data_IF_783232115944
#
_entry.id   IF_783232115944
#
_cell.length_a   1.000
_cell.length_b   1.000
_cell.length_c   1.000
_cell.angle_alpha   90.00
_cell.angle_beta   90.00
_cell.angle_gamma   90.00
#
_symmetry.space_group_name_H-M   'P 1'
#
loop_
_entity.id
_entity.type
_entity.pdbx_description
1 polymer ?
#
# COMPACT_ATOMS: atom_id res chain seq x y z
N UNK A 1 -8.49 25.78 -36.58
CA UNK A 1 -9.15 24.87 -35.04
C UNK A 1 -8.67 26.24 -34.09
N UNK A 2 -9.54 26.90 -33.44
CA UNK A 2 -8.55 27.33 -32.37
C UNK A 2 -10.18 27.59 -31.02
N UNK A 3 -9.67 26.84 -29.97
CA UNK A 3 -10.54 26.52 -28.77
C UNK A 3 -10.09 25.66 -27.47
N UNK A 4 -10.51 25.42 -26.55
CA UNK A 4 -10.03 24.39 -25.33
C UNK A 4 -10.86 23.36 -25.92
N UNK A 5 -10.13 22.19 -26.15
CA UNK A 5 -10.83 21.40 -25.91
C UNK A 5 -11.26 20.79 -24.21
N UNK A 6 -12.94 20.53 -24.95
CA UNK A 6 -13.43 20.04 -23.34
C UNK A 6 -13.34 18.75 -23.22
N UNK A 7 -13.07 17.79 -24.17
CA UNK A 7 -13.32 16.54 -24.35
C UNK A 7 -12.54 15.81 -24.73
N UNK A 8 -11.80 14.11 -24.66
CA UNK A 8 -10.58 13.79 -25.44
C UNK A 8 -11.52 13.82 -26.91
N UNK A 9 -10.47 14.13 -28.15
CA UNK A 9 -10.11 14.00 -29.21
C UNK A 9 -9.97 12.97 -29.65
N UNK A 10 -10.37 12.01 -30.33
CA UNK A 10 -9.30 10.97 -31.40
C UNK A 10 -8.29 11.40 -32.07
N UNK A 11 -7.21 10.64 -32.08
CA UNK A 11 -6.35 11.18 -33.30
C UNK A 11 -6.63 11.98 -34.82
N UNK A 12 -6.59 13.38 -35.07
CA UNK A 12 -6.89 13.53 -36.20
C UNK A 12 -5.55 13.67 -36.99
N UNK A 13 -5.38 12.70 -38.23
CA UNK A 13 -4.65 12.68 -39.19
C UNK A 13 -4.71 13.94 -40.43
N UNK A 14 -3.89 14.43 -40.59
CA UNK A 14 -3.60 16.01 -41.34
C UNK A 14 -2.51 15.12 -43.07
N UNK A 15 -2.89 14.57 -44.04
CA UNK A 15 -2.54 14.83 -45.50
C UNK A 15 -1.84 16.19 -45.43
N UNK A 16 -0.54 16.63 -45.15
CA UNK A 16 0.57 17.64 -45.95
C UNK A 16 1.04 16.88 -47.07
N UNK A 17 0.40 17.95 -48.14
CA UNK A 17 1.27 17.97 -49.75
C UNK A 17 2.29 19.24 -49.80
N UNK A 18 3.01 18.64 -50.30
CA UNK A 18 4.42 19.94 -50.62
C UNK A 18 4.84 19.44 -52.79
N UNK A 19 4.40 20.64 -53.24
CA UNK A 19 4.55 20.39 -55.00
C UNK A 19 5.40 21.41 -55.71
N UNK A 20 6.32 21.02 -56.22
CA UNK A 20 7.03 21.34 -57.05
C UNK A 20 7.43 21.00 -58.66
N UNK A 21 7.91 22.07 -59.72
CA UNK A 21 7.72 21.13 -60.85
C UNK A 21 8.31 20.01 -61.37
N UNK A 22 8.88 19.51 -60.35
CA UNK A 22 9.09 17.89 -60.32
C UNK A 22 8.16 17.09 -59.51
N UNK A 23 7.19 17.48 -59.38
CA UNK A 23 6.17 16.81 -58.28
C UNK A 23 5.85 17.04 -57.43
N UNK A 24 4.37 15.98 -56.72
CA UNK A 24 4.32 16.12 -55.78
C UNK A 24 4.74 15.04 -54.56
N UNK A 25 5.33 15.81 -53.25
CA UNK A 25 5.23 14.65 -52.21
C UNK A 25 4.28 15.27 -50.96
N UNK A 26 3.94 13.76 -50.08
CA UNK A 26 2.79 14.02 -49.22
C UNK A 26 3.68 13.31 -47.69
N UNK A 27 2.99 13.88 -46.55
CA UNK A 27 3.37 13.33 -45.25
C UNK A 27 2.19 13.39 -44.54
N UNK A 28 2.11 12.55 -43.71
CA UNK A 28 0.99 12.51 -42.62
C UNK A 28 1.10 13.13 -41.35
N UNK A 29 0.50 14.05 -40.77
CA UNK A 29 1.01 14.58 -39.44
C UNK A 29 -0.47 14.05 -38.66
N UNK A 30 -0.22 13.79 -37.56
CA UNK A 30 -1.37 13.09 -36.82
C UNK A 30 -1.44 14.28 -35.54
N UNK A 31 -2.62 14.70 -34.98
CA UNK A 31 -2.72 15.62 -33.60
C UNK A 31 -3.41 15.30 -32.68
N UNK A 32 -3.11 14.66 -31.89
CA UNK A 32 -3.37 14.26 -30.82
C UNK A 32 -3.62 15.20 -29.62
N UNK A 33 -4.79 15.74 -29.28
CA UNK A 33 -5.34 16.43 -28.10
C UNK A 33 -5.68 15.85 -26.84
N UNK A 34 -4.27 15.47 -25.65
CA UNK A 34 -4.75 14.51 -24.41
C UNK A 34 -4.93 16.16 -23.43
N UNK A 35 -5.88 15.66 -22.62
CA UNK A 35 -5.84 16.21 -21.07
C UNK A 35 -6.60 15.24 -20.26
N UNK A 36 -6.46 16.01 -19.33
CA UNK A 36 -7.54 15.39 -17.35
C UNK A 36 -8.79 15.68 -18.05
N UNK A 37 -9.86 14.56 -17.67
CA UNK A 37 -10.81 15.31 -17.69
C UNK A 37 -11.62 14.67 -16.70
N UNK A 38 -13.17 15.10 -16.05
CA UNK A 38 -13.75 14.37 -14.74
C UNK A 38 -14.38 13.01 -15.63
N UNK A 39 -14.25 12.38 -15.28
CA UNK A 39 -14.62 10.75 -16.10
C UNK A 39 -15.36 10.13 -15.27
N UNK A 40 -15.99 10.00 -14.24
CA UNK A 40 -17.21 9.71 -13.26
C UNK A 40 -16.82 9.60 -12.07
N UNK A 41 -17.82 10.12 -11.47
CA UNK A 41 -18.00 9.95 -9.26
C UNK A 41 -18.49 8.71 -9.63
N UNK A 42 -17.80 8.04 -8.34
CA UNK A 42 -18.03 6.91 -7.87
C UNK A 42 -18.35 6.80 -6.07
N UNK A 43 -19.63 6.37 -6.11
CA UNK A 43 -20.10 5.91 -4.49
C UNK A 43 -20.65 4.59 -4.42
N UNK A 44 -20.62 3.81 -3.34
CA UNK A 44 -21.06 2.35 -2.68
C UNK A 44 -22.34 2.64 -2.70
N UNK A 45 -23.06 1.61 -3.71
CA UNK A 45 -24.32 1.27 -3.47
C UNK A 45 -25.08 0.96 -2.37
N UNK A 46 -24.38 1.24 -1.29
CA UNK A 46 -25.45 0.92 0.42
C UNK A 46 -25.01 2.27 0.77
N UNK A 47 -24.43 2.93 0.42
CA UNK A 47 -23.24 4.28 1.19
C UNK A 47 -24.30 4.93 2.46
N UNK A 48 -24.27 5.29 3.66
CA UNK A 48 -24.86 5.76 4.56
C UNK A 48 -24.00 6.54 4.89
N UNK A 49 -24.31 7.25 6.52
CA UNK A 49 -23.58 8.18 7.21
C UNK A 49 -22.23 7.23 7.48
N UNK A 50 -20.90 8.00 8.06
CA UNK A 50 -19.84 7.63 8.87
C UNK A 50 -19.05 6.22 8.00
N UNK A 51 -19.71 5.55 7.04
CA UNK A 51 -19.36 4.56 6.21
C UNK A 51 -17.85 4.36 5.68
N UNK A 52 -17.44 5.74 5.36
CA UNK A 52 -15.89 6.18 5.21
C UNK A 52 -15.46 5.40 3.91
N UNK A 53 -16.81 5.60 3.15
CA UNK A 53 -16.45 5.56 1.67
C UNK A 53 -15.45 6.03 0.62
N UNK A 54 -14.35 5.28 0.22
CA UNK A 54 -13.18 6.14 0.06
C UNK A 54 -12.04 6.64 0.91
N UNK A 55 -11.64 5.61 2.35
CA UNK A 55 -10.96 5.62 2.83
C UNK A 55 -9.70 5.07 2.03
N UNK A 56 -9.54 4.60 1.66
CA UNK A 56 -9.01 4.07 1.02
C UNK A 56 -9.35 3.46 -0.49
N UNK A 57 -7.63 3.37 -1.47
CA UNK A 57 -8.43 3.72 -3.12
C UNK A 57 -7.30 2.72 -3.90
N UNK A 58 -7.03 2.10 -4.80
CA UNK A 58 -6.42 1.10 -5.66
C UNK A 58 -6.92 1.06 -6.98
N UNK A 59 -5.99 1.62 -7.98
CA UNK A 59 -6.36 1.19 -9.35
C UNK A 59 -5.24 0.19 -10.17
N UNK A 60 -6.09 -0.72 -10.96
CA UNK A 60 -5.20 -1.60 -11.59
C UNK A 60 -5.79 -1.14 -12.98
N UNK A 61 -5.31 -0.60 -14.35
CA UNK A 61 -5.81 -0.46 -15.46
C UNK A 61 -7.65 0.38 -15.29
N UNK A 62 -8.18 -0.99 -15.48
CA UNK A 62 -9.97 -0.69 -15.64
C UNK A 62 -10.45 -1.02 -14.54
N UNK A 63 -9.86 -1.33 -13.60
CA UNK A 63 -10.89 -1.99 -12.18
C UNK A 63 -9.84 -1.39 -10.77
N UNK A 64 -11.01 -0.42 -10.65
CA UNK A 64 -11.01 0.67 -9.33
C UNK A 64 -11.37 -0.51 -7.74
N UNK A 65 -10.52 -0.19 -6.96
CA UNK A 65 -10.87 -0.83 -5.88
C UNK A 65 -11.12 0.22 -4.26
N UNK A 66 -11.92 0.14 -3.70
CA UNK A 66 -12.70 1.67 -2.96
C UNK A 66 -12.92 0.99 -1.61
N UNK A 67 -11.94 1.07 -0.34
CA UNK A 67 -12.34 0.46 1.10
C UNK A 67 -13.11 1.93 1.72
N UNK A 68 -13.96 0.94 2.22
CA UNK A 68 -15.21 1.56 3.30
C UNK A 68 -15.49 1.35 4.94
N UNK A 69 -14.17 1.48 5.27
CA UNK A 69 -13.14 0.87 6.39
C UNK A 69 -14.63 0.85 7.60
N UNK A 70 -15.07 1.56 7.42
CA UNK A 70 -16.58 2.02 8.61
C UNK A 70 -18.19 1.54 8.49
N UNK A 71 -17.68 0.88 7.11
CA UNK A 71 -19.37 0.11 6.61
C UNK A 71 -19.94 -0.61 7.48
N UNK A 72 -21.09 -1.02 7.99
CA UNK A 72 -21.49 -1.48 9.11
C UNK A 72 -22.14 -3.28 9.04
N UNK A 73 -22.85 -3.31 7.73
CA UNK A 73 -23.04 -4.94 7.38
C UNK A 73 -22.93 -6.23 8.24
N UNK A 74 -23.45 -6.60 8.38
CA UNK A 74 -22.95 -8.48 9.15
C UNK A 74 -22.66 -9.73 7.53
N UNK A 75 -22.74 -8.80 6.36
CA UNK A 75 -22.61 -9.50 5.23
C UNK A 75 -21.21 -10.60 5.40
N UNK A 76 -21.82 -11.94 5.30
CA UNK A 76 -20.11 -12.24 5.24
C UNK A 76 -20.09 -13.46 3.68
N UNK A 77 -20.45 -12.61 3.01
CA UNK A 77 -20.40 -13.25 1.23
C UNK A 77 -20.11 -12.04 0.16
N UNK A 78 -19.38 -12.47 -0.65
CA UNK A 78 -19.04 -11.65 -2.01
C UNK A 78 -20.20 -11.16 -2.17
N UNK A 79 -21.09 -9.90 -2.87
CA UNK A 79 -22.10 -10.02 -4.02
C UNK A 79 -21.15 -9.41 -5.21
N UNK A 80 -21.42 -10.04 -6.23
CA UNK A 80 -21.02 -10.39 -7.62
C UNK A 80 -22.23 -9.14 -8.29
N UNK A 81 -22.03 -7.98 -8.50
CA UNK A 81 -23.10 -7.12 -9.33
C UNK A 81 -23.33 -5.57 -8.19
N UNK A 82 -24.29 -4.87 -8.38
CA UNK A 82 -24.58 -3.33 -8.58
C UNK A 82 -24.72 -3.05 -6.87
N UNK A 83 -24.91 -4.16 -6.17
CA UNK A 83 -25.61 -3.85 -5.15
C UNK A 83 -24.98 -4.53 -3.87
N UNK A 84 -24.97 -3.75 -2.40
CA UNK A 84 -24.80 -4.37 -1.59
C UNK A 84 -25.78 -4.46 -0.41
N UNK A 85 -25.63 -4.79 0.90
CA UNK A 85 -26.86 -5.12 1.77
C UNK A 85 -26.59 -3.54 2.34
N UNK A 86 -28.21 -3.90 2.82
CA UNK A 86 -28.80 -2.56 3.64
C UNK A 86 -28.67 -2.46 5.32
N UNK A 87 -28.33 -3.89 5.59
CA UNK A 87 -28.14 -4.39 6.72
C UNK A 87 -26.99 -3.65 7.71
N UNK A 88 -27.00 -3.02 8.74
CA UNK A 88 -25.81 -2.61 9.82
C UNK A 88 -25.89 -2.99 10.77
N UNK A 89 -25.90 -3.96 11.05
CA UNK A 89 -25.61 -4.84 12.75
C UNK A 89 -24.98 -5.24 12.45
N UNK A 90 -23.24 -5.19 12.16
CA UNK A 90 -21.71 -5.50 12.76
C UNK A 90 -21.29 -3.79 12.40
N UNK A 91 -21.73 -3.24 13.02
CA UNK A 91 -20.52 -1.76 13.53
C UNK A 91 -19.37 -1.85 13.02
N UNK A 92 -18.89 -1.07 11.85
CA UNK A 92 -17.59 -0.92 11.65
C UNK A 92 -16.71 -1.95 11.27
N UNK A 93 -17.37 -3.20 10.79
CA UNK A 93 -17.02 -4.54 9.99
C UNK A 93 -16.49 -4.26 8.83
N UNK A 94 -16.79 -3.17 8.47
CA UNK A 94 -15.74 -2.41 7.07
C UNK A 94 -16.35 -3.15 6.02
N UNK A 95 -15.74 -2.60 4.44
CA UNK A 95 -16.40 -3.38 3.09
C UNK A 95 -15.25 -2.65 2.38
N UNK A 96 -15.12 -3.12 1.10
CA UNK A 96 -14.57 -3.00 -0.08
C UNK A 96 -15.60 -3.02 -1.52
N UNK A 97 -14.98 -1.91 -2.29
CA UNK A 97 -15.85 -1.65 -3.77
C UNK A 97 -14.99 -1.91 -4.86
N UNK A 98 -15.88 -2.66 -5.99
CA UNK A 98 -15.00 -2.79 -6.94
C UNK A 98 -15.71 -2.11 -8.32
N UNK A 99 -15.01 -1.26 -8.99
CA UNK A 99 -15.70 -0.73 -10.06
C UNK A 99 -15.14 -1.17 -11.13
N UNK A 100 -15.14 -1.50 -12.02
CA UNK A 100 -15.01 -1.83 -13.74
C UNK A 100 -15.24 -0.97 -14.67
N UNK A 101 -14.70 -0.26 -15.69
CA UNK A 101 -14.77 0.72 -16.87
C UNK A 101 -15.11 -0.24 -18.01
N UNK A 102 -17.12 -0.31 -18.11
CA UNK A 102 -17.13 -1.03 -19.36
C UNK A 102 -17.22 0.09 -20.47
N UNK A 103 -16.60 -0.15 -21.75
CA UNK A 103 -16.73 1.32 -22.53
C UNK A 103 -16.08 2.41 -22.10
N UNK A 104 -17.05 3.50 -22.07
CA UNK A 104 -16.75 5.23 -21.04
C UNK A 104 -17.76 4.94 -20.31
N UNK A 105 -18.38 3.94 -19.65
CA UNK A 105 -18.82 4.10 -17.87
C UNK A 105 -17.81 3.36 -17.01
N UNK A 106 -18.08 3.78 -15.73
CA UNK A 106 -17.75 3.22 -14.72
C UNK A 106 -19.23 1.65 -14.03
N UNK A 107 -19.22 0.78 -14.02
CA UNK A 107 -20.16 0.34 -12.97
C UNK A 107 -19.36 -0.58 -11.84
N UNK A 108 -20.42 -0.91 -10.90
CA UNK A 108 -19.61 -1.34 -9.68
C UNK A 108 -19.83 -2.69 -10.01
N UNK A 109 -18.83 -3.94 -10.24
CA UNK A 109 -18.73 -4.88 -10.23
C UNK A 109 -18.88 -5.79 -9.04
N UNK A 110 -18.25 -5.62 -7.97
CA UNK A 110 -18.41 -6.25 -6.88
C UNK A 110 -18.66 -5.89 -5.53
N UNK A 111 -19.19 -6.09 -4.45
CA UNK A 111 -19.37 -5.51 -3.27
C UNK A 111 -18.82 -6.75 -2.44
N UNK A 112 -17.26 -6.59 -1.83
CA UNK A 112 -16.53 -7.69 -1.19
C UNK A 112 -16.78 -7.65 0.04
N UNK A 113 -16.39 -8.30 1.47
CA UNK A 113 -16.84 -8.49 2.53
C UNK A 113 -15.87 -9.37 3.56
N UNK A 114 -15.19 -9.54 4.42
CA UNK A 114 -15.05 -10.61 5.04
C UNK A 114 -15.94 -11.54 5.14
N UNK A 115 -15.99 -13.02 5.26
CA UNK A 115 -16.51 -14.21 5.48
C UNK A 115 -16.91 -14.44 6.92
N UNK A 116 -15.96 -14.00 7.78
CA UNK A 116 -16.13 -14.05 9.32
C UNK A 116 -16.19 -12.74 9.87
N UNK A 117 -17.07 -11.46 9.15
CA UNK A 117 -17.27 -10.23 9.04
C UNK A 117 -17.64 -10.14 10.91
N UNK A 118 -17.19 -9.58 11.45
CA UNK A 118 -17.44 -8.80 12.96
C UNK A 118 -17.68 -7.47 13.18
N UNK A 119 -18.18 -6.69 13.50
CA UNK A 119 -17.69 -5.70 14.23
C UNK A 119 -16.76 -5.05 15.10
N UNK A 120 -16.00 -3.87 13.77
CA UNK A 120 -14.95 -3.42 14.50
C UNK A 120 -14.11 -3.92 14.05
N UNK A 121 -13.82 -4.98 12.92
CA UNK A 121 -12.86 -5.34 12.18
C UNK A 121 -11.98 -4.92 11.13
N UNK A 122 -12.30 -3.46 10.80
CA UNK A 122 -11.98 -2.47 10.12
C UNK A 122 -11.91 -3.13 8.96
N UNK A 123 -12.53 -3.98 8.28
CA UNK A 123 -12.17 -4.27 6.45
C UNK A 123 -12.13 -3.21 5.35
N UNK A 124 -11.11 -2.93 4.67
CA UNK A 124 -10.75 -1.93 4.08
C UNK A 124 -10.53 -0.80 4.68
N UNK A 125 -9.75 -0.42 5.61
CA UNK A 125 -8.66 0.45 5.68
C UNK A 125 -7.51 0.41 4.78
N UNK A 126 -6.90 -0.49 4.21
CA UNK A 126 -6.08 -0.25 3.08
C UNK A 126 -6.48 -1.18 1.94
N UNK A 127 -6.73 -1.12 0.76
CA UNK A 127 -6.81 -1.93 -0.42
C UNK A 127 -5.61 -1.74 -1.33
N UNK A 128 -5.24 -3.03 -1.79
CA UNK A 128 -4.09 -2.89 -3.13
C UNK A 128 -5.15 -3.80 -4.22
N UNK A 129 -4.45 -3.80 -5.24
CA UNK A 129 -4.73 -4.77 -6.33
C UNK A 129 -3.73 -4.36 -7.84
N UNK A 130 -3.95 -5.75 -8.00
CA UNK A 130 -2.52 -6.15 -9.36
C UNK A 130 -3.00 -6.73 -9.96
N UNK A 131 -3.79 -6.10 -11.37
CA UNK A 131 -4.33 -6.78 -12.40
C UNK A 131 -5.84 -7.42 -11.82
N UNK A 132 -5.75 -8.59 -11.65
CA UNK A 132 -7.46 -9.44 -11.07
C UNK A 132 -6.83 -9.83 -9.77
N UNK A 133 -6.31 -9.53 -9.41
CA UNK A 133 -5.57 -10.01 -7.75
C UNK A 133 -6.04 -8.81 -6.65
N UNK A 134 -6.99 -8.62 -6.03
CA UNK A 134 -7.40 -7.29 -4.77
C UNK A 134 -6.78 -8.06 -3.38
N UNK A 135 -6.09 -7.36 -2.72
CA UNK A 135 -5.48 -7.79 -1.12
C UNK A 135 -6.63 -6.44 -0.53
N UNK A 136 -7.13 -6.54 0.65
CA UNK A 136 -7.72 -5.90 1.91
C UNK A 136 -7.22 -6.02 3.35
N UNK A 137 -7.39 -4.82 3.95
CA UNK A 137 -6.83 -5.14 5.51
C UNK A 137 -7.71 -5.27 6.08
N UNK A 138 -7.84 -5.56 7.09
CA UNK A 138 -8.75 -5.43 8.86
C UNK A 138 -7.98 -5.58 9.69
N UNK A 139 -7.39 -4.76 10.57
CA UNK A 139 -6.43 -4.23 11.27
C UNK A 139 -6.40 -4.73 12.44
N UNK A 140 -7.81 -4.05 12.81
CA UNK A 140 -8.97 -4.81 14.13
C UNK A 140 -8.97 -6.33 14.34
N UNK A 141 -9.13 -7.06 12.95
CA UNK A 141 -9.46 -8.25 13.16
C UNK A 141 -9.18 -9.04 14.17
N UNK A 142 -10.28 -9.80 15.10
CA UNK A 142 -9.85 -10.83 15.92
C UNK A 142 -9.39 -12.13 15.89
N UNK A 143 -8.27 -12.49 16.11
CA UNK A 143 -8.21 -14.10 15.71
C UNK A 143 -6.81 -14.82 16.04
N UNK A 144 -6.98 -15.71 17.10
CA UNK A 144 -5.49 -16.35 17.62
C UNK A 144 -4.97 -17.16 16.49
N UNK A 145 -5.41 -17.09 15.20
CA UNK A 145 -4.99 -17.93 13.93
C UNK A 145 -3.79 -17.90 13.47
N UNK A 146 -2.56 -18.67 13.51
CA UNK A 146 -1.30 -17.96 13.14
C UNK A 146 -0.88 -19.33 11.61
N UNK A 147 -1.62 -19.74 10.84
CA UNK A 147 -1.53 -20.12 9.69
C UNK A 147 -2.33 -19.57 8.35
N UNK A 148 -2.22 -19.45 7.14
CA UNK A 148 -2.98 -19.01 5.60
C UNK A 148 -3.97 -20.02 5.83
N UNK A 149 -5.03 -19.74 5.40
CA UNK A 149 -6.53 -20.21 4.72
C UNK A 149 -6.51 -20.21 3.51
N UNK A 150 -6.20 -20.77 2.81
CA UNK A 150 -6.59 -20.99 0.94
C UNK A 150 -7.43 -21.79 0.73
N UNK A 151 -8.39 -20.50 0.41
CA UNK A 151 -9.90 -20.60 0.39
C UNK A 151 -10.57 -19.66 0.65
N UNK A 152 -11.72 -19.72 0.84
CA UNK A 152 -13.12 -18.99 0.61
C UNK A 152 -13.47 -18.95 2.41
N UNK A 153 -12.74 -19.58 3.33
CA UNK A 153 -13.30 -19.16 4.89
C UNK A 153 -12.25 -18.33 5.20
N UNK A 154 -12.26 -18.30 6.32
CA UNK A 154 -11.72 -17.26 7.66
C UNK A 154 -11.68 -17.85 8.82
N UNK A 155 -11.06 -17.97 10.03
CA UNK A 155 -10.91 -18.28 11.36
C UNK A 155 -12.50 -17.28 11.75
N UNK A 156 -13.16 -18.40 12.70
CA UNK A 156 -14.24 -17.27 13.56
C UNK A 156 -13.89 -17.19 14.94
N UNK A 157 -12.75 -17.82 15.22
CA UNK A 157 -11.86 -17.36 16.69
C UNK A 157 -11.71 -15.36 16.71
N UNK A 158 -12.17 -15.46 17.59
CA UNK A 158 -12.27 -13.83 18.08
C UNK A 158 -11.65 -13.77 19.32
N UNK A 159 -10.17 -14.95 19.57
CA UNK A 159 -9.77 -14.44 21.05
C UNK A 159 -8.80 -13.72 21.34
N UNK A 160 -7.99 -13.41 20.47
CA UNK A 160 -6.85 -12.75 20.70
C UNK A 160 -7.01 -11.16 19.49
N UNK A 161 -7.32 -10.19 20.45
CA UNK A 161 -7.87 -8.72 19.91
C UNK A 161 -6.80 -8.39 18.98
N UNK A 162 -7.30 -7.88 18.17
CA UNK A 162 -6.52 -7.06 16.90
C UNK A 162 -5.42 -7.28 16.67
N UNK A 163 -5.50 -8.77 16.45
CA UNK A 163 -3.97 -9.36 15.63
C UNK A 163 -3.98 -9.30 14.15
N UNK A 164 -5.33 -8.70 13.41
CA UNK A 164 -4.90 -7.99 12.62
C UNK A 164 -5.13 -9.04 11.57
N UNK A 165 -5.88 -9.04 10.29
CA UNK A 165 -5.67 -9.98 8.92
C UNK A 165 -5.79 -9.20 7.56
N UNK A 166 -5.31 -10.14 6.48
CA UNK A 166 -5.27 -9.67 5.27
C UNK A 166 -6.53 -10.80 4.27
N UNK A 167 -7.13 -10.20 3.49
CA UNK A 167 -8.09 -11.19 2.41
C UNK A 167 -7.18 -11.05 1.33
N UNK A 168 -7.18 -12.43 0.46
CA UNK A 168 -6.95 -11.99 -1.03
C UNK A 168 -8.21 -12.39 -1.66
N UNK A 169 -8.94 -11.86 -2.85
CA UNK A 169 -9.80 -11.84 -3.90
C UNK A 169 -8.99 -11.42 -5.39
N UNK A 170 -9.49 -12.66 -6.10
CA UNK A 170 -9.20 -12.87 -7.39
C UNK A 170 -10.47 -12.88 -8.22
N UNK A 171 -10.23 -12.36 -9.24
CA UNK A 171 -11.20 -12.30 -10.29
C UNK A 171 -11.28 -13.71 -11.45
N UNK A 172 -11.95 -14.29 -11.57
CA UNK A 172 -12.47 -14.78 -12.86
C UNK A 172 -13.65 -14.98 -13.62
N UNK A 173 -13.36 -14.33 -14.58
CA UNK A 173 -14.71 -13.62 -15.80
C UNK A 173 -15.26 -12.13 -14.95
N UNK A 174 -16.06 -12.24 -14.58
CA UNK A 174 -17.16 -11.37 -13.79
C UNK A 174 -17.22 -11.09 -12.79
N UNK A 175 -16.78 -12.41 -12.35
CA UNK A 175 -16.66 -13.64 -10.43
C UNK A 175 -15.45 -13.12 -9.90
N UNK A 176 -15.85 -12.23 -8.91
CA UNK A 176 -14.87 -12.31 -7.40
C UNK A 176 -15.14 -13.18 -6.35
N UNK A 177 -14.11 -13.90 -5.99
CA UNK A 177 -14.13 -14.58 -4.71
C UNK A 177 -12.66 -14.63 -3.75
N UNK A 178 -12.99 -15.01 -2.80
CA UNK A 178 -11.62 -15.16 -1.99
C UNK A 178 -11.08 -16.23 -2.57
N UNK A 179 -9.75 -15.89 -2.60
CA UNK A 179 -8.37 -16.63 -2.86
C UNK A 179 -8.08 -17.11 -1.67
N UNK A 180 -7.53 -15.97 -0.83
CA UNK A 180 -6.77 -16.39 0.71
C UNK A 180 -7.36 -15.69 1.94
N UNK A 181 -6.99 -16.00 3.28
CA UNK A 181 -6.79 -15.69 4.17
C UNK A 181 -5.74 -15.38 4.88
N UNK A 182 -4.99 -14.09 5.04
CA UNK A 182 -3.75 -14.32 5.42
C UNK A 182 -2.91 -13.89 6.92
N UNK A 183 -2.63 -14.25 8.05
CA UNK A 183 -2.31 -14.30 9.15
C UNK A 183 -0.70 -14.30 9.11
N UNK A 184 -0.21 -13.79 10.37
CA UNK A 184 1.23 -13.53 10.81
C UNK A 184 1.36 -15.38 11.37
N UNK A 185 2.13 -15.62 11.46
CA UNK A 185 2.39 -16.58 11.58
C UNK A 185 2.99 -16.86 13.38
N UNK A 186 3.27 -15.45 13.88
CA UNK A 186 3.65 -15.08 15.15
C UNK A 186 2.42 -14.61 15.41
N UNK A 187 1.07 -14.44 15.28
CA UNK A 187 0.46 -13.63 15.23
C UNK A 187 -0.07 -13.02 16.98
N UNK A 188 0.48 -11.73 17.36
CA UNK A 188 0.04 -11.09 18.96
C UNK A 188 -1.47 -10.14 18.92
N UNK A 189 -1.75 -10.09 20.07
CA UNK A 189 -2.46 -8.90 20.31
C UNK A 189 -2.00 -7.75 19.93
N UNK A 190 -3.03 -7.08 19.12
CA UNK A 190 -2.76 -5.72 18.80
C UNK A 190 -1.34 -5.47 18.05
N UNK A 191 -0.88 -6.51 17.50
CA UNK A 191 0.05 -6.29 16.11
C UNK A 191 -0.47 -5.51 15.21
N UNK A 192 -1.60 -5.39 14.78
CA UNK A 192 -2.26 -4.84 13.97
C UNK A 192 -2.01 -5.05 12.23
N UNK A 193 -1.55 -6.49 12.26
CA UNK A 193 -1.72 -7.19 11.02
C UNK A 193 -2.41 -6.31 9.81
N UNK A 194 -2.18 -6.18 8.48
CA UNK A 194 -3.00 -5.90 7.87
C UNK A 194 -3.62 -4.42 7.96
N UNK A 195 -2.79 -3.53 8.82
CA UNK A 195 -3.33 -1.82 8.60
C UNK A 195 -2.33 -1.55 7.09
N UNK A 196 -1.84 -1.63 6.60
CA UNK A 196 -1.60 -1.26 5.44
C UNK A 196 -1.07 -2.66 4.43
N UNK A 197 -1.13 -2.78 3.08
CA UNK A 197 -0.96 -3.99 1.81
C UNK A 197 -0.52 -3.16 0.91
N UNK A 198 -0.03 -3.90 0.38
CA UNK A 198 0.67 -3.71 -1.38
C UNK A 198 0.89 -5.43 -1.93
N UNK A 199 0.32 -5.29 -3.15
CA UNK A 199 0.71 -5.89 -4.07
C UNK A 199 1.24 -5.57 -5.52
N UNK A 200 1.87 -6.88 -5.73
CA UNK A 200 2.68 -6.57 -7.26
C UNK A 200 2.71 -8.18 -7.90
N UNK A 201 1.90 -8.01 -8.77
CA UNK A 201 1.66 -9.48 -9.64
C UNK A 201 1.03 -10.81 -8.36
N UNK A 202 2.32 -11.57 -7.91
CA UNK A 202 1.69 -12.80 -7.21
C UNK A 202 2.56 -12.44 -6.18
N UNK A 203 3.02 -10.96 -5.89
CA UNK A 203 3.63 -10.68 -4.11
C UNK A 203 2.85 -10.24 -3.88
N UNK A 204 2.21 -9.75 -1.96
CA UNK A 204 1.94 -9.10 -1.20
C UNK A 204 2.63 -9.09 -0.11
N UNK A 205 2.41 -7.82 0.65
CA UNK A 205 3.67 -7.48 1.83
C UNK A 205 2.43 -6.92 2.05
N UNK A 206 2.52 -7.38 3.62
CA UNK A 206 1.75 -6.83 4.88
C UNK A 206 2.39 -6.37 6.10
N UNK A 207 1.88 -4.98 6.22
CA UNK A 207 2.56 -4.28 7.85
C UNK A 207 1.81 -4.58 8.97
N UNK A 208 2.56 -4.93 9.48
CA UNK A 208 2.06 -5.18 11.71
C UNK A 208 2.66 -4.03 12.38
N UNK A 209 2.81 -2.92 12.51
CA UNK A 209 3.47 -1.67 12.77
C UNK A 209 3.83 -1.84 14.51
N UNK A 210 3.39 -2.70 15.38
CA UNK A 210 2.96 -3.00 16.31
C UNK A 210 3.55 -4.59 17.14
N UNK A 211 4.26 -4.89 16.15
CA UNK A 211 4.75 -6.40 16.25
C UNK A 211 5.65 -6.13 17.14
N UNK A 212 6.32 -6.97 18.09
CA UNK A 212 6.90 -6.88 19.20
C UNK A 212 8.21 -7.54 19.23
N UNK A 213 8.83 -8.72 18.11
CA UNK A 213 10.09 -8.84 18.45
C UNK A 213 10.93 -7.99 18.57
N UNK A 214 12.22 -8.52 19.34
CA UNK A 214 13.53 -7.59 18.70
C UNK A 214 14.78 -8.98 17.85
N UNK A 215 13.75 -9.31 16.48
CA UNK A 215 14.47 -9.57 15.80
C UNK A 215 15.19 -8.46 14.79
N UNK A 216 16.72 -8.60 14.32
CA UNK A 216 17.36 -8.19 13.86
C UNK A 216 17.96 -8.33 12.17
N UNK A 217 17.09 -9.66 11.98
CA UNK A 217 17.26 -10.06 10.60
C UNK A 217 16.19 -10.42 9.92
N UNK A 218 16.44 -11.10 8.93
CA UNK A 218 15.15 -11.19 7.99
C UNK A 218 14.73 -12.96 8.05
N UNK A 219 13.49 -13.07 8.44
CA UNK A 219 13.37 -14.58 8.43
C UNK A 219 13.27 -14.96 6.81
N UNK A 220 13.95 -15.60 6.14
CA UNK A 220 12.89 -16.43 4.51
C UNK A 220 12.94 -17.37 4.74
N UNK A 221 11.55 -17.56 4.59
CA UNK A 221 10.48 -18.51 4.54
C UNK A 221 9.04 -18.66 5.30
N UNK A 222 8.69 -19.39 6.02
CA UNK A 222 7.27 -19.53 6.99
C UNK A 222 6.76 -19.45 8.06
N UNK A 223 8.31 -18.87 8.47
CA UNK A 223 8.18 -18.74 9.93
C UNK A 223 8.52 -17.55 10.39
N UNK A 224 8.28 -16.70 12.29
CA UNK A 224 8.62 -15.34 12.39
C UNK A 224 8.86 -15.66 13.87
N UNK A 225 9.50 -15.14 14.36
CA UNK A 225 9.53 -14.78 15.82
C UNK A 225 8.72 -14.66 16.44
N UNK A 226 8.81 -15.75 17.33
CA UNK A 226 7.94 -15.64 18.65
C UNK A 226 8.26 -14.73 19.88
N UNK A 227 9.45 -14.26 19.34
CA UNK A 227 9.73 -13.04 20.52
C UNK A 227 9.12 -11.94 21.20
N UNK A 228 8.73 -11.38 22.12
CA UNK A 228 7.54 -10.14 22.41
C UNK A 228 8.42 -9.19 23.19
N UNK A 229 9.48 -9.08 22.90
CA UNK A 229 10.79 -8.14 23.85
C UNK A 229 11.42 -6.73 23.68
N UNK A 230 10.54 -6.33 22.50
CA UNK A 230 10.91 -5.03 22.06
C UNK A 230 9.56 -4.56 21.19
N UNK A 231 8.96 -3.71 22.18
CA UNK A 231 7.91 -2.89 21.83
C UNK A 231 7.55 -2.48 20.58
N UNK A 232 6.83 -2.32 20.15
CA UNK A 232 6.21 -2.06 18.54
C UNK A 232 7.46 -1.70 18.04
N UNK A 233 8.45 -2.37 18.23
CA UNK A 233 9.51 -2.34 17.00
C UNK A 233 9.32 -2.58 15.39
N UNK A 234 8.07 -3.15 15.67
CA UNK A 234 7.51 -3.02 14.31
C UNK A 234 8.10 -4.20 13.01
N UNK A 235 6.89 -4.89 12.37
CA UNK A 235 7.38 -5.79 11.39
C UNK A 235 6.16 -5.77 9.55
N UNK A 236 7.28 -6.23 8.82
CA UNK A 236 6.33 -6.58 7.82
C UNK A 236 6.05 -8.30 6.74
N UNK A 237 5.49 -8.55 6.65
CA UNK A 237 5.50 -9.99 6.02
C UNK A 237 5.56 -10.02 4.72
N UNK A 238 5.96 -10.64 3.94
CA UNK A 238 5.64 -11.26 2.23
C UNK A 238 5.18 -12.42 1.92
N UNK A 239 4.36 -12.66 1.23
CA UNK A 239 3.12 -13.68 0.97
C UNK A 239 3.64 -13.58 -0.27
N UNK A 240 3.47 -14.81 -1.17
CA UNK A 240 3.92 -15.16 -2.68
C UNK A 240 2.92 -16.39 -3.16
N UNK A 241 2.18 -16.21 -4.10
CA UNK A 241 1.15 -17.32 -4.33
C UNK A 241 2.21 -17.80 -5.69
N UNK A 242 1.96 -19.36 -5.11
CA UNK A 242 2.12 -19.96 -5.88
C UNK A 242 0.69 -21.10 -6.87
N UNK A 243 0.64 -21.05 -8.27
CA UNK A 243 -0.65 -21.61 -8.89
C UNK A 243 -1.73 -20.80 -7.99
N UNK A 244 -2.52 -21.98 -7.35
CA UNK A 244 -3.99 -21.05 -6.36
C UNK A 244 -3.19 -21.74 -5.12
N UNK A 245 -2.01 -21.05 -4.38
CA UNK A 245 -2.32 -21.09 -3.03
C UNK A 245 -1.19 -19.98 -2.42
N UNK A 246 -1.11 -19.23 -1.70
CA UNK A 246 -0.74 -18.58 -1.20
C UNK A 246 0.18 -19.03 0.21
N UNK A 247 2.02 -18.62 0.94
CA UNK A 247 2.13 -18.83 1.70
C UNK A 247 3.20 -18.14 1.59
N UNK A 248 3.62 -17.88 3.08
CA UNK A 248 4.32 -16.68 3.54
C UNK A 248 5.99 -17.03 2.71
N UNK A 249 6.60 -15.98 1.90
CA UNK A 249 7.67 -16.10 1.48
C UNK A 249 8.72 -15.56 2.39
N UNK A 250 8.83 -14.29 3.31
CA UNK A 250 9.55 -13.93 4.31
C UNK A 250 8.87 -13.36 5.70
N UNK A 251 9.87 -12.89 6.49
CA UNK A 251 9.32 -11.85 7.73
C UNK A 251 10.36 -10.94 7.62
N UNK A 252 10.33 -10.00 7.65
CA UNK A 252 11.01 -8.88 7.27
C UNK A 252 11.15 -7.90 8.84
N UNK A 253 12.19 -7.18 8.85
CA UNK A 253 12.67 -6.53 10.27
C UNK A 253 13.82 -5.35 10.02
N UNK A 254 13.99 -4.51 10.38
CA UNK A 254 14.75 -3.41 10.44
C UNK A 254 15.87 -3.83 11.42
N UNK A 255 17.17 -3.95 10.76
CA UNK A 255 18.54 -4.41 11.06
C UNK A 255 18.77 -3.67 12.63
N UNK A 256 17.94 -2.55 12.85
CA UNK A 256 18.16 -1.87 14.19
C UNK A 256 16.99 -1.79 14.91
N UNK A 257 16.07 -2.83 14.81
CA UNK A 257 15.09 -2.93 15.40
C UNK A 257 14.73 -2.13 16.67
N UNK A 258 14.22 -1.49 17.09
CA UNK A 258 14.19 -1.03 18.26
C UNK A 258 12.70 -1.13 19.27
N UNK A 259 12.31 -1.74 20.33
CA UNK A 259 11.43 -1.04 20.97
C UNK A 259 11.20 -0.39 22.46
N UNK A 260 12.46 0.45 22.04
CA UNK A 260 13.34 1.50 23.45
C UNK A 260 11.79 2.83 22.81
N UNK A 261 11.71 3.80 24.02
CA UNK A 261 11.84 4.92 23.27
C UNK A 261 9.68 5.10 22.67
N UNK A 262 9.12 3.47 23.02
CA UNK A 262 7.60 3.19 22.24
C UNK A 262 7.63 2.76 21.06
N UNK A 263 9.26 2.44 20.23
CA UNK A 263 9.29 1.77 18.96
C UNK A 263 9.43 2.43 17.84
N UNK A 264 10.02 1.78 16.88
CA UNK A 264 10.53 2.30 15.45
C UNK A 264 9.16 2.55 14.58
N UNK A 265 7.78 1.38 14.84
CA UNK A 265 6.78 1.24 13.88
C UNK A 265 7.06 0.90 12.73
N UNK A 266 8.47 0.22 12.28
CA UNK A 266 8.92 -0.56 10.90
C UNK A 266 7.36 -1.60 10.35
N UNK A 267 7.07 -1.39 9.59
CA UNK A 267 6.07 -1.91 8.84
C UNK A 267 4.38 -0.93 8.30
N UNK A 268 5.01 0.28 9.01
CA UNK A 268 3.50 1.50 9.08
C UNK A 268 3.06 1.97 8.10
N UNK A 269 4.05 1.91 7.09
CA UNK A 269 4.10 1.91 5.63
C UNK A 269 4.99 1.17 4.97
N UNK A 270 4.32 0.46 3.57
CA UNK A 270 4.66 -0.17 2.71
C UNK A 270 4.51 -0.37 1.34
N UNK A 271 5.14 -0.56 0.26
CA UNK A 271 5.10 -0.78 -1.17
C UNK A 271 5.85 -1.50 -1.74
N UNK A 272 5.11 -2.50 -2.60
CA UNK A 272 5.62 -2.78 -3.64
C UNK A 272 5.86 -2.64 -5.37
N UNK A 273 6.99 -3.12 -6.14
CA UNK A 273 7.40 -2.90 -7.47
C UNK A 273 7.98 -3.77 -7.78
N UNK A 274 7.62 -5.53 -8.52
CA UNK A 274 8.06 -6.11 -8.81
C UNK A 274 8.60 -7.20 -7.82
N UNK A 275 9.80 -7.25 -7.57
CA UNK A 275 11.40 -7.71 -6.56
C UNK A 275 11.65 -6.90 -5.60
N UNK A 276 10.96 -5.13 -5.46
CA UNK A 276 11.66 -4.33 -4.63
C UNK A 276 10.45 -4.18 -3.83
N UNK A 277 10.48 -4.26 -2.32
CA UNK A 277 9.88 -4.03 -1.38
C UNK A 277 10.30 -2.39 -0.44
N UNK A 278 9.70 -1.73 -0.49
CA UNK A 278 9.78 -0.99 0.86
C UNK A 278 9.15 -0.48 1.82
N UNK A 279 9.72 -0.25 2.65
CA UNK A 279 8.89 -0.32 4.39
C UNK A 279 9.39 1.01 4.73
N UNK A 280 8.56 1.26 5.59
CA UNK A 280 8.65 2.96 6.60
C UNK A 280 8.46 2.33 8.30
N UNK A 281 9.42 3.10 8.84
CA UNK A 281 9.54 3.23 10.27
C UNK A 281 9.63 4.58 10.73
N UNK A 282 8.03 5.06 10.55
CA UNK A 282 8.18 6.69 10.87
C UNK A 282 8.98 7.69 12.68
N UNK A 283 9.03 6.24 13.01
CA UNK A 283 9.48 6.36 14.24
C UNK A 283 10.72 6.65 14.67
N UNK A 284 11.76 5.83 13.92
CA UNK A 284 13.28 5.64 14.10
C UNK A 284 13.49 6.41 13.98
N UNK A 285 14.64 6.42 15.26
CA UNK A 285 15.21 7.49 15.65
C UNK A 285 16.71 6.96 15.65
N UNK A 286 17.64 8.34 14.95
CA UNK A 286 19.12 8.51 14.62
C UNK A 286 19.01 9.78 14.14
N UNK A 287 20.28 10.25 14.01
CA UNK A 287 21.30 11.47 13.42
C UNK A 287 21.50 11.38 12.27
N UNK A 288 21.11 9.97 11.30
CA UNK A 288 21.60 9.50 10.51
C UNK A 288 21.27 10.44 9.24
N UNK A 289 22.10 11.36 8.41
CA UNK A 289 21.14 12.18 7.16
C UNK A 289 21.78 11.56 5.74
N UNK A 290 22.64 10.08 5.93
CA UNK A 290 23.10 9.60 4.73
C UNK A 290 22.24 8.47 4.35
N UNK A 291 22.16 7.72 3.22
CA UNK A 291 22.04 6.57 2.84
C UNK A 291 22.64 5.41 3.30
N UNK A 292 22.19 4.31 3.43
CA UNK A 292 23.50 3.19 4.01
C UNK A 292 22.94 2.40 2.62
N UNK A 293 23.72 1.67 2.03
CA UNK A 293 23.63 0.91 0.60
C UNK A 293 23.53 -0.88 1.85
N UNK A 294 23.22 -1.77 1.66
CA UNK A 294 23.51 -3.08 2.25
C UNK A 294 22.73 -3.46 3.36
N UNK A 295 22.75 -4.26 3.51
CA UNK A 295 22.56 -4.74 4.85
C UNK A 295 22.07 -4.10 6.70
N UNK A 296 22.37 -3.35 6.43
CA UNK A 296 23.16 -2.53 7.62
C UNK A 296 22.07 -1.37 8.12
N UNK A 297 21.77 -0.77 9.07
CA UNK A 297 21.24 0.19 9.93
C UNK A 297 22.18 1.11 11.05
N UNK A 298 22.12 2.17 11.70
CA UNK A 298 23.17 2.64 12.08
C UNK A 298 22.25 2.58 13.43
N UNK A 299 22.43 2.23 15.05
CA UNK A 299 21.80 1.75 16.20
C UNK A 299 21.84 3.11 17.00
N UNK A 300 22.31 4.41 16.27
CA UNK A 300 22.54 5.90 16.87
C UNK A 300 20.39 5.80 17.32
N UNK A 301 20.11 6.57 18.97
CA UNK A 301 19.22 6.91 19.01
C UNK A 301 19.04 8.30 19.27
N UNK A 302 20.25 9.29 18.62
CA UNK A 302 19.94 10.20 19.44
C UNK A 302 19.08 11.56 18.83
N UNK A 303 18.04 11.36 17.49
CA UNK A 303 17.51 12.22 17.34
C UNK A 303 15.95 11.62 16.74
N UNK A 304 15.18 11.63 18.04
CA UNK A 304 13.63 11.27 18.39
C UNK A 304 12.99 11.31 17.16
N UNK A 305 12.30 10.77 16.57
CA UNK A 305 11.10 10.42 15.51
C UNK A 305 11.87 11.22 14.23
N UNK A 306 13.19 11.63 14.03
CA UNK A 306 13.68 11.22 12.14
C UNK A 306 12.79 10.16 11.47
N UNK A 307 12.67 9.04 11.47
CA UNK A 307 12.23 8.67 10.99
C UNK A 307 13.46 7.58 9.63
N UNK A 308 13.07 6.63 9.27
CA UNK A 308 13.63 5.69 7.99
C UNK A 308 12.75 5.26 7.62
N UNK A 309 13.37 4.54 5.81
CA UNK A 309 12.70 3.86 5.10
C UNK A 309 13.79 2.59 4.57
N UNK A 310 13.20 1.59 4.76
CA UNK A 310 14.10 0.52 4.03
C UNK A 310 14.40 -0.52 2.87
N UNK A 311 14.60 -0.93 2.15
CA UNK A 311 14.41 -1.33 1.09
C UNK A 311 15.19 -2.84 0.94
N UNK A 312 14.16 -3.67 0.48
CA UNK A 312 14.49 -5.07 0.51
C UNK A 312 14.22 -5.45 -1.14
N UNK A 313 15.44 -6.66 -1.61
CA UNK A 313 15.45 -6.91 -2.68
C UNK A 313 15.19 -8.10 -2.82
N UNK A 314 14.29 -9.21 -3.54
CA UNK A 314 14.18 -10.52 -3.61
C UNK A 314 15.40 -10.91 -4.78
N UNK A 315 16.36 -12.10 -4.21
CA UNK A 315 16.88 -12.80 -5.20
C UNK A 315 16.37 -13.97 -5.38
N UNK A 316 16.10 -14.66 -6.68
CA UNK A 316 15.41 -16.00 -6.40
C UNK A 316 14.40 -16.04 -5.56
N UNK A 317 14.46 -16.77 -4.37
CA UNK A 317 13.35 -16.93 -3.05
C UNK A 317 13.35 -16.36 -1.84
N UNK A 318 14.71 -15.39 -2.19
CA UNK A 318 15.18 -15.10 -0.75
C UNK A 318 15.13 -13.13 -0.85
N UNK A 319 15.04 -12.50 0.03
CA UNK A 319 14.76 -11.47 0.37
C UNK A 319 15.64 -11.16 1.12
N UNK A 320 16.80 -9.62 0.91
CA UNK A 320 17.40 -9.40 1.65
C UNK A 320 17.40 -7.79 1.89
N UNK A 321 17.85 -6.50 2.83
CA UNK A 321 17.98 -5.52 2.90
C UNK A 321 18.92 -5.08 1.67
N UNK A 322 18.46 -4.06 0.75
CA UNK A 322 19.25 -3.32 -0.36
C UNK A 322 19.64 -1.87 0.28
N UNK A 323 18.85 -1.88 0.71
CA UNK A 323 19.11 -0.09 1.42
C UNK A 323 18.61 0.02 2.31
N UNK A 324 18.78 1.68 3.09
CA UNK A 324 18.38 2.14 4.53
C UNK A 324 18.68 3.46 3.99
N UNK A 325 17.40 4.50 4.12
CA UNK A 325 16.86 5.20 3.68
C UNK A 325 17.06 6.16 4.76
N UNK A 326 17.51 7.78 4.47
CA UNK A 326 17.14 8.84 5.32
C UNK A 326 17.27 10.26 4.69
N UNK A 327 16.58 11.00 5.23
CA UNK A 327 16.44 12.63 4.37
C UNK A 327 17.86 12.59 4.75
N UNK A 328 18.34 13.78 4.27
CA UNK A 328 19.35 14.41 4.01
C UNK A 328 19.77 15.97 5.06
N UNK A 329 18.42 15.83 5.60
CA UNK A 329 17.97 16.93 6.48
C UNK A 329 17.40 16.57 7.76
N UNK A 330 17.82 15.59 8.10
CA UNK A 330 16.75 14.90 9.03
C UNK A 330 16.56 15.68 10.66
N UNK A 331 15.53 15.76 10.88
CA UNK A 331 15.09 16.86 11.63
C UNK A 331 14.47 15.65 13.10
N UNK A 332 14.03 16.19 14.21
CA UNK A 332 13.76 15.17 15.12
C UNK A 332 11.84 15.90 14.73
N UNK A 333 11.17 14.69 14.99
CA UNK A 333 9.76 14.36 14.57
C UNK A 333 9.44 14.59 13.15
N UNK A 334 10.53 14.72 12.44
CA UNK A 334 10.24 14.95 11.00
C UNK A 334 9.12 13.55 10.34
N UNK A 335 9.34 12.49 10.94
CA UNK A 335 8.14 11.24 10.74
C UNK A 335 9.03 10.76 9.62
N UNK A 336 9.96 10.95 8.78
CA UNK A 336 10.61 10.55 7.49
C UNK A 336 9.81 8.90 7.64
N UNK A 337 9.49 8.51 6.32
CA UNK A 337 8.96 7.01 6.30
C UNK A 337 7.39 6.69 6.74
N UNK A 338 6.53 7.75 7.05
CA UNK A 338 5.50 7.82 7.17
C UNK A 338 4.32 7.44 6.15
N UNK A 339 5.01 7.95 4.91
CA UNK A 339 4.26 7.17 3.68
C UNK A 339 5.66 6.74 2.95
N UNK A 340 5.30 5.35 2.04
CA UNK A 340 6.39 5.31 1.09
C UNK A 340 5.88 4.49 -0.16
N UNK A 341 6.21 5.17 -1.23
CA UNK A 341 5.77 4.60 -2.61
C UNK A 341 6.82 4.12 -3.30
N UNK A 342 6.95 3.13 -4.47
CA UNK A 342 7.62 2.61 -5.25
C UNK A 342 7.28 2.34 -6.53
N UNK A 343 7.72 3.10 -7.89
CA UNK A 343 7.56 2.65 -9.02
C UNK A 343 9.01 2.04 -10.05
N UNK A 344 8.84 1.13 -9.90
CA UNK A 344 10.48 0.53 -10.88
C UNK A 344 11.96 0.25 -9.88
N UNK A 345 12.32 1.58 -10.41
CA UNK A 345 13.70 2.01 -9.57
C UNK A 345 13.53 3.28 -8.81
N UNK A 346 12.43 3.64 -8.75
CA UNK A 346 12.22 5.27 -7.96
C UNK A 346 11.37 4.42 -6.63
N UNK A 347 11.76 5.50 -6.03
CA UNK A 347 11.22 5.30 -4.31
C UNK A 347 10.80 7.01 -3.96
N UNK A 348 9.73 7.38 -3.39
CA UNK A 348 9.20 8.13 -3.23
C UNK A 348 9.20 8.32 -1.52
N UNK A 349 9.65 8.57 -0.16
CA UNK A 349 9.06 9.05 1.00
C UNK A 349 8.71 10.14 1.70
N UNK A 350 7.43 10.06 2.52
CA UNK A 350 7.07 11.40 2.80
C UNK A 350 7.31 11.58 4.26
N UNK A 351 8.11 12.42 4.68
CA UNK A 351 8.67 13.15 6.28
C UNK A 351 7.41 14.56 6.40
N UNK A 352 6.00 14.56 6.70
CA UNK A 352 5.03 15.19 6.89
C UNK A 352 5.21 16.08 8.28
N UNK A 353 5.97 15.57 8.96
CA UNK A 353 6.44 16.36 10.34
C UNK A 353 7.61 17.51 9.61
N UNK A 354 8.28 17.51 8.92
CA UNK A 354 9.58 18.04 8.11
C UNK A 354 9.21 19.44 8.34
N UNK A 355 10.43 20.55 9.22
CA UNK A 355 10.15 21.90 9.02
C UNK A 355 10.96 22.94 7.88
N UNK A 356 10.30 23.53 7.14
CA UNK A 356 11.08 24.30 6.13
C UNK A 356 10.53 24.58 5.42
N UNK A 357 10.42 26.76 5.69
CA UNK A 357 9.96 27.24 4.68
C UNK A 357 10.27 27.50 3.04
N UNK A 358 10.87 26.99 2.82
CA UNK A 358 11.64 26.34 1.31
C UNK A 358 10.50 26.38 0.33
N UNK A 359 10.61 27.27 -0.54
CA UNK A 359 9.47 26.69 -1.51
C UNK A 359 9.61 26.47 -3.06
N UNK A 360 10.85 26.26 -3.04
CA UNK A 360 11.42 25.28 -4.06
C UNK A 360 12.57 24.06 -4.35
N UNK A 361 12.42 23.55 -5.49
CA UNK A 361 12.55 21.91 -5.25
C UNK A 361 14.04 22.18 -5.28
N UNK A 362 14.74 20.88 -4.31
CA UNK A 362 16.33 21.25 -4.02
C UNK A 362 16.56 19.53 -5.04
N UNK A 363 17.38 19.39 -5.89
CA UNK A 363 18.12 17.92 -6.52
C UNK A 363 19.32 18.02 -5.85
N UNK A 364 19.68 16.94 -6.02
CA UNK A 364 20.82 16.10 -4.82
C UNK A 364 21.14 16.04 -3.45
N UNK A 365 21.63 16.18 -2.73
CA UNK A 365 21.68 15.72 -0.98
C UNK A 365 21.53 16.81 -0.31
N UNK A 366 21.79 18.39 -0.70
CA UNK A 366 21.29 19.16 -0.54
C UNK A 366 20.33 19.66 -0.04
N UNK A 367 19.50 19.08 1.12
CA UNK A 367 18.51 20.27 1.72
C UNK A 367 18.28 21.00 2.67
N UNK A 368 16.85 21.91 2.83
CA UNK A 368 16.81 23.33 3.70
C UNK A 368 17.41 22.51 5.10
N UNK A 369 18.25 23.31 5.45
CA UNK A 369 18.15 23.87 7.06
C UNK A 369 17.76 24.74 7.93
N UNK A 370 16.81 24.90 7.13
CA UNK A 370 15.67 25.99 8.17
C UNK A 370 14.48 25.24 8.42
N UNK A 371 14.18 25.29 9.68
CA UNK A 371 13.04 25.16 10.36
C UNK A 371 11.94 26.06 10.88
N UNK A 372 11.68 27.09 10.38
CA UNK A 372 11.00 28.39 10.07
C UNK A 372 9.42 27.87 9.89
N UNK A 373 9.00 26.99 9.34
CA UNK A 373 7.38 27.10 9.09
C UNK A 373 7.47 25.31 9.78
N UNK A 374 6.44 25.51 10.81
CA UNK A 374 6.69 23.65 11.35
C UNK A 374 5.64 22.95 10.52
N UNK A 375 5.55 21.92 10.58
CA UNK A 375 5.42 20.66 10.02
C UNK A 375 4.62 20.82 8.95
N UNK A 376 5.58 21.89 7.91
CA UNK A 376 5.02 21.75 6.33
C UNK A 376 5.31 20.93 5.15
N UNK A 377 5.81 20.04 5.97
CA UNK A 377 6.09 18.35 5.27
C UNK A 377 7.05 18.59 3.91
N UNK A 378 8.00 17.07 4.10
CA UNK A 378 8.46 16.97 2.77
C UNK A 378 8.37 15.31 2.10
N UNK A 379 8.74 15.39 1.02
CA UNK A 379 8.87 14.24 -0.30
C UNK A 379 9.92 13.97 -0.69
N UNK A 380 10.76 13.29 -0.22
CA UNK A 380 12.11 12.73 -0.82
C UNK A 380 11.88 11.54 -1.89
N UNK A 381 12.89 11.78 -3.10
CA UNK A 381 13.08 10.95 -3.63
C UNK A 381 14.14 10.42 -4.16
N UNK A 382 14.40 8.93 -4.30
CA UNK A 382 15.38 7.87 -4.42
C UNK A 382 15.10 7.70 -5.58
N UNK A 383 16.49 7.06 -6.43
CA UNK A 383 16.47 6.64 -7.74
C UNK A 383 17.72 5.74 -7.82
N UNK A 384 17.28 4.33 -8.01
CA UNK A 384 18.55 3.53 -8.67
C UNK A 384 19.10 3.71 -9.54
N UNK A 385 20.46 3.75 -9.34
CA UNK A 385 21.08 4.29 -11.16
C UNK A 385 21.93 2.65 -11.65
#
# INVERSE_FOLDING_TARGET
MSGTPTTAQAPVSYTITASNSSGNATTIISITISGWVHEAYLKASNGEGTDQFGYSAAISADTIVVGATNESSNQTTITNGTTASADNSAGNSGAAYVFKRTGTTWVQEAYLKAPNANGGDQFGINVSISGDTIVVGAWQEDSNQTTITNGTTASSDNSLSASGAAYVFKRTGSIWAQEAYLKAPNAGGSDYFGLVVSISEDTIVVGAPYEDSNQTTITNGTTASADNSAGSSGAAYVFKRTGTTWAQEAYLKAPNADGSDGGDFFGSSVSISGDTIVVGAWREDSNQTTITNGTTATGDNSRLQSGAAYVFKRTGSTWAQEAYLKAPNAGGSDNFGRSVSISTDTIVVGAYGEDSNQTAITNGTTASTNNSAGNSGAAYVFRRY
#
